data_IF_906588823312
#
_entry.id   IF_906588823312
#
_cell.length_a   1.000
_cell.length_b   1.000
_cell.length_c   1.000
_cell.angle_alpha   90.00
_cell.angle_beta   90.00
_cell.angle_gamma   90.00
#
_symmetry.space_group_name_H-M   'P 1'
#
loop_
_entity.id
_entity.type
_entity.pdbx_description
1 polymer ?
#
# COMPACT_ATOMS: atom_id res chain seq x y z
N UNK A 1 -9.95 -0.71 17.48
CA UNK A 1 -11.08 -0.90 16.15
C UNK A 1 -9.48 -0.10 15.26
N UNK A 2 -9.54 -1.49 13.78
CA UNK A 2 -8.70 -1.24 13.01
C UNK A 2 -9.52 -0.50 12.11
N UNK A 3 -9.08 -0.02 10.94
CA UNK A 3 -9.42 1.26 10.14
C UNK A 3 -8.47 0.10 9.17
N UNK A 4 -9.19 -0.13 7.98
CA UNK A 4 -8.87 -0.25 6.37
C UNK A 4 -8.71 0.74 5.35
N UNK A 5 -7.75 1.41 5.32
CA UNK A 5 -7.55 2.21 4.04
C UNK A 5 -6.89 1.98 2.96
N UNK A 6 -7.85 2.26 1.31
CA UNK A 6 -7.55 1.86 0.32
C UNK A 6 -6.80 3.04 -0.61
N UNK A 7 -5.71 2.92 -0.58
CA UNK A 7 -5.34 3.97 -1.58
C UNK A 7 -5.15 2.79 -3.20
N UNK A 8 -5.64 3.94 -4.21
CA UNK A 8 -5.75 3.56 -5.25
C UNK A 8 -4.69 4.50 -6.25
N UNK A 9 -4.06 3.92 -7.32
CA UNK A 9 -2.68 4.26 -7.93
C UNK A 9 -3.12 3.54 -9.47
N UNK A 10 -2.94 4.80 -10.56
CA UNK A 10 -3.02 4.68 -11.96
C UNK A 10 -1.50 3.41 -12.43
N UNK A 11 -0.63 3.80 -11.31
CA UNK A 11 0.97 2.96 -11.78
C UNK A 11 1.12 1.90 -10.83
N UNK A 12 1.76 1.33 -10.88
CA UNK A 12 2.39 0.15 -9.82
C UNK A 12 3.62 0.39 -9.44
N UNK A 13 4.12 1.54 -9.71
CA UNK A 13 5.88 1.67 -9.19
C UNK A 13 5.32 2.88 -8.21
N UNK A 14 4.41 3.88 -8.26
CA UNK A 14 3.91 4.89 -7.14
C UNK A 14 3.44 4.41 -5.78
N UNK A 15 2.72 3.23 -6.41
CA UNK A 15 2.10 2.30 -4.72
C UNK A 15 3.24 1.02 -3.83
N UNK A 16 4.28 1.20 -4.91
CA UNK A 16 6.10 0.33 -3.96
C UNK A 16 6.58 1.55 -3.82
N UNK A 17 6.80 2.75 -4.30
CA UNK A 17 7.29 3.66 -3.72
C UNK A 17 6.18 4.28 -2.38
N UNK A 18 5.15 4.52 -2.51
CA UNK A 18 3.80 4.98 -1.16
C UNK A 18 4.45 3.70 -0.39
N UNK A 19 4.46 2.81 -0.13
CA UNK A 19 4.69 1.55 0.89
C UNK A 19 5.89 1.71 1.58
N UNK A 20 6.98 1.64 0.80
CA UNK A 20 8.00 2.45 1.67
C UNK A 20 8.23 3.80 1.93
N UNK A 21 7.79 5.07 1.94
CA UNK A 21 6.96 5.79 2.84
C UNK A 21 6.82 5.53 3.94
N UNK A 22 5.35 4.70 3.63
CA UNK A 22 4.51 4.64 5.50
C UNK A 22 5.34 3.44 5.99
N UNK A 23 6.25 2.56 5.42
CA UNK A 23 7.33 2.04 6.36
C UNK A 23 8.30 2.51 6.81
N UNK A 24 8.99 4.06 6.23
CA UNK A 24 9.55 4.66 6.66
C UNK A 24 8.99 5.59 7.65
N UNK A 25 7.65 6.45 7.63
CA UNK A 25 6.96 6.85 8.61
C UNK A 25 6.65 5.82 9.75
N UNK A 26 6.39 4.35 9.71
CA UNK A 26 6.19 3.50 11.17
C UNK A 26 7.60 3.30 11.66
N UNK A 27 8.86 3.64 11.67
CA UNK A 27 10.11 3.41 11.90
C UNK A 27 10.36 4.96 12.28
N UNK A 28 9.80 5.70 12.25
CA UNK A 28 9.85 7.19 12.99
C UNK A 28 8.74 6.87 13.81
N UNK A 29 7.91 6.39 14.11
CA UNK A 29 6.54 6.08 15.10
C UNK A 29 5.41 7.10 14.66
N UNK A 30 5.86 7.56 13.96
CA UNK A 30 4.35 9.04 13.12
C UNK A 30 3.53 8.04 13.28
N UNK A 31 3.05 7.13 12.06
CA UNK A 31 2.42 5.75 12.13
C UNK A 31 2.17 4.90 12.97
N UNK A 32 0.88 4.23 13.08
CA UNK A 32 0.93 2.37 13.48
C UNK A 32 -0.02 2.01 12.76
N UNK A 33 0.76 0.90 12.01
CA UNK A 33 0.24 0.16 11.27
C UNK A 33 0.76 -1.62 11.25
N UNK A 34 -0.49 -2.67 11.15
CA UNK A 34 -0.70 -3.81 11.13
C UNK A 34 -0.35 -4.42 10.31
N UNK A 35 -0.77 -4.33 9.11
CA UNK A 35 -0.28 -4.89 7.67
C UNK A 35 -0.51 -3.79 6.52
N UNK A 36 0.44 -4.32 5.78
CA UNK A 36 0.10 -3.26 4.27
C UNK A 36 0.28 -4.01 3.24
N UNK A 37 -0.08 -4.01 2.23
CA UNK A 37 -0.29 -4.88 0.96
C UNK A 37 -0.48 -3.93 -0.30
N UNK A 38 -0.16 -4.12 -1.15
CA UNK A 38 0.08 -3.45 -2.18
C UNK A 38 -0.70 -5.11 -3.64
N UNK A 39 -1.97 -4.54 -4.23
CA UNK A 39 -2.22 -5.31 -5.38
C UNK A 39 -2.86 -4.14 -6.31
N UNK A 40 -2.12 -5.45 -7.36
CA UNK A 40 -1.99 -4.76 -9.14
C UNK A 40 -3.37 -5.78 -9.87
N UNK A 41 -3.77 -5.13 -10.85
CA UNK A 41 -5.08 -5.47 -11.39
C UNK A 41 -4.28 -5.57 -12.86
N UNK A 42 -3.93 -6.42 -13.50
CA UNK A 42 -4.11 -6.68 -15.08
C UNK A 42 -5.15 -5.90 -15.73
N UNK A 43 -4.86 -5.64 -17.06
CA UNK A 43 -6.07 -4.86 -17.54
C UNK A 43 -7.22 -6.42 -17.80
N UNK A 44 -7.01 -7.82 -17.80
CA UNK A 44 -7.66 -8.55 -17.95
C UNK A 44 -8.23 -9.36 -16.70
N UNK A 45 -8.34 -8.20 -15.77
CA UNK A 45 -8.98 -8.02 -14.23
C UNK A 45 -8.46 -9.02 -13.33
N UNK A 46 -7.39 -9.76 -13.66
CA UNK A 46 -6.95 -10.48 -12.52
C UNK A 46 -6.06 -10.03 -11.73
N UNK A 47 -5.87 -10.27 -10.40
CA UNK A 47 -5.25 -9.25 -9.23
C UNK A 47 -3.95 -10.19 -9.16
N UNK A 48 -3.16 -9.87 -9.23
CA UNK A 48 -1.78 -10.11 -8.40
C UNK A 48 -1.29 -9.39 -7.29
N UNK A 49 -1.24 -10.29 -6.08
CA UNK A 49 -1.07 -10.18 -4.69
C UNK A 49 0.76 -9.45 -4.73
#
# INVERSE_FOLDING_TARGET
>A
MSNLVVLGFTNEADAFERRAALASLQSRYLIEMEDAVVVTRDPGGKVKP
#
